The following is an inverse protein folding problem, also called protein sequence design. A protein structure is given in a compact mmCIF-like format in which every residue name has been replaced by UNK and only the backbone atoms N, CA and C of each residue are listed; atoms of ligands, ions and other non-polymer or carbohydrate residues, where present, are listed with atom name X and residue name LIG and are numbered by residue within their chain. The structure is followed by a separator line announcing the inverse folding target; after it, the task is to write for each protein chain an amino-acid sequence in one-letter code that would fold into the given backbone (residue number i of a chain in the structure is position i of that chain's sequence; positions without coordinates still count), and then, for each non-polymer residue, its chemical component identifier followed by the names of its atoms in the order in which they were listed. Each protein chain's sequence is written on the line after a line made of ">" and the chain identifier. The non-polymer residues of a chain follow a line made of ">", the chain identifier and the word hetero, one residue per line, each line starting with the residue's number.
data_IF_795411269935
#
_entry.id   IF_795411269935
#
_cell.length_a   1.000
_cell.length_b   1.000
_cell.length_c   1.000
_cell.angle_alpha   90.00
_cell.angle_beta   90.00
_cell.angle_gamma   90.00
#
_symmetry.space_group_name_H-M   'P 1'
#
loop_
_entity.id
_entity.type
_entity.pdbx_description
1 polymer ?
#
# COMPACT_ATOMS: atom_id res chain seq x y z
N UNK A 1 -13.41 19.42 16.75
CA UNK A 1 -13.36 20.31 15.67
C UNK A 1 -12.16 21.35 16.36
N UNK A 2 -11.71 22.45 15.46
CA UNK A 2 -10.84 23.46 15.85
C UNK A 2 -11.51 24.64 16.36
N UNK A 3 -11.01 25.37 17.21
CA UNK A 3 -12.30 26.20 17.48
C UNK A 3 -12.60 27.58 16.26
N UNK A 4 -11.82 27.26 14.92
CA UNK A 4 -12.43 28.25 14.25
C UNK A 4 -13.34 27.07 13.20
N UNK A 5 -13.36 25.85 13.18
CA UNK A 5 -14.00 25.27 12.57
C UNK A 5 -13.46 24.71 11.00
N UNK A 6 -12.09 25.00 11.02
CA UNK A 6 -11.21 24.61 9.26
C UNK A 6 -10.49 23.40 9.60
N UNK A 7 -10.56 22.75 10.78
CA UNK A 7 -10.14 21.40 11.05
C UNK A 7 -11.04 20.40 12.23
N UNK A 8 -10.94 19.32 11.53
CA UNK A 8 -11.72 18.30 12.28
C UNK A 8 -10.90 16.87 12.66
N UNK A 9 -10.92 16.72 13.30
CA UNK A 9 -9.99 15.56 13.84
C UNK A 9 -10.85 14.52 13.68
N UNK A 10 -10.47 13.28 12.76
CA UNK A 10 -11.32 12.20 12.73
C UNK A 10 -10.30 10.63 12.92
N UNK A 11 -10.82 9.78 12.52
CA UNK A 11 -10.49 8.78 13.40
C UNK A 11 -10.64 7.70 11.91
N UNK A 12 -10.44 6.80 11.29
CA UNK A 12 -9.89 6.26 10.16
C UNK A 12 -9.18 5.09 10.18
N UNK A 13 -9.55 3.96 9.03
CA UNK A 13 -8.31 2.60 8.98
C UNK A 13 -7.03 3.07 8.86
N UNK A 14 -6.42 4.35 8.82
CA UNK A 14 -5.29 4.92 8.34
C UNK A 14 -4.78 5.33 9.99
N UNK A 15 -5.80 5.73 11.07
CA UNK A 15 -5.34 6.12 12.04
C UNK A 15 -6.26 7.67 12.41
N UNK A 16 -5.89 8.47 13.60
CA UNK A 16 -6.47 9.50 14.22
C UNK A 16 -5.97 10.60 13.44
N UNK A 17 -6.10 11.86 13.42
CA UNK A 17 -5.50 12.90 12.86
C UNK A 17 -6.47 13.84 12.70
N UNK A 18 -5.65 15.37 12.21
CA UNK A 18 -6.33 16.61 11.62
C UNK A 18 -6.99 16.74 9.84
N UNK A 19 -8.02 17.04 9.76
CA UNK A 19 -8.18 16.93 8.39
C UNK A 19 -9.29 18.23 8.09
N UNK A 20 -8.54 19.09 6.50
CA UNK A 20 -9.82 19.95 6.71
C UNK A 20 -11.23 19.49 6.67
N UNK A 21 -12.00 20.72 7.66
CA UNK A 21 -13.77 20.33 7.65
C UNK A 21 -13.83 20.15 5.88
N UNK A 22 -13.44 21.18 5.06
CA UNK A 22 -14.04 21.30 4.03
C UNK A 22 -13.90 19.70 2.88
N UNK A 23 -12.90 18.79 3.55
CA UNK A 23 -12.88 17.50 2.49
C UNK A 23 -13.59 16.06 3.06
N UNK A 24 -14.09 16.77 4.38
CA UNK A 24 -15.43 15.45 5.01
C UNK A 24 -16.72 16.19 5.11
N UNK A 25 -17.33 15.05 4.52
CA UNK A 25 -18.91 15.23 4.45
C UNK A 25 -19.22 14.24 5.46
N UNK A 26 -20.89 14.92 5.99
CA UNK A 26 -21.83 13.56 7.08
C UNK A 26 -22.18 12.56 5.90
N UNK A 27 -21.77 11.68 6.99
CA UNK A 27 -23.10 10.37 5.97
C UNK A 27 -24.16 10.21 7.47
N UNK A 28 -25.55 10.49 6.71
CA UNK A 28 -26.27 9.58 7.60
C UNK A 28 -26.81 8.34 7.47
N UNK A 29 -27.74 8.16 8.36
CA UNK A 29 -27.86 6.51 8.76
C UNK A 29 -28.32 5.75 7.15
N UNK A 30 -28.96 6.32 6.33
CA UNK A 30 -29.72 5.83 5.12
C UNK A 30 -28.66 5.63 4.40
N UNK A 31 -27.68 7.20 3.97
CA UNK A 31 -26.39 6.41 3.18
C UNK A 31 -25.48 5.83 3.71
N UNK A 32 -25.48 5.58 4.82
CA UNK A 32 -24.41 4.37 5.38
C UNK A 32 -25.02 3.32 5.09
N UNK A 33 -26.18 2.51 5.12
CA UNK A 33 -27.17 1.48 4.76
C UNK A 33 -26.72 1.15 3.12
N UNK A 34 -26.61 2.28 2.05
CA UNK A 34 -26.61 2.02 1.07
C UNK A 34 -24.97 2.07 0.55
N UNK A 35 -24.42 2.52 1.53
CA UNK A 35 -22.84 2.20 1.06
C UNK A 35 -21.99 1.06 1.48
N UNK A 36 -22.75 0.73 2.65
CA UNK A 36 -22.82 -0.96 3.12
C UNK A 36 -22.92 -2.12 2.65
N UNK A 37 -23.15 -1.94 1.14
CA UNK A 37 -24.21 -2.97 0.44
C UNK A 37 -23.49 -4.59 0.29
N UNK A 38 -22.30 -4.34 0.53
CA UNK A 38 -21.30 -5.62 0.50
C UNK A 38 -20.72 -6.70 -0.63
N UNK A 39 -21.05 -5.66 -1.57
CA UNK A 39 -20.92 -5.88 -3.08
C UNK A 39 -19.84 -4.21 -3.18
N UNK A 40 -18.26 -4.57 -3.70
CA UNK A 40 -17.85 -3.82 -3.45
C UNK A 40 -16.64 -3.82 -5.07
N UNK A 41 -16.07 -2.89 -6.13
CA UNK A 41 -14.90 -2.88 -6.59
C UNK A 41 -13.71 -2.61 -5.75
N UNK A 42 -12.67 -2.37 -6.26
CA UNK A 42 -11.53 -2.04 -5.88
C UNK A 42 -10.31 -1.74 -7.37
N UNK A 43 -10.28 -0.37 -7.03
CA UNK A 43 -9.05 -0.14 -8.05
C UNK A 43 -7.72 -0.98 -8.28
N UNK A 44 -7.40 -1.78 -9.56
CA UNK A 44 -6.29 -1.86 -9.95
C UNK A 44 -5.79 -1.11 -11.24
N UNK A 45 -5.99 0.19 -11.35
CA UNK A 45 -5.29 1.40 -11.99
C UNK A 45 -5.12 2.69 -11.26
N UNK A 46 -3.73 3.22 -11.20
CA UNK A 46 -3.96 4.74 -10.34
C UNK A 46 -4.25 6.13 -10.89
N UNK A 47 -4.70 7.12 -11.02
CA UNK A 47 -5.06 8.08 -11.50
C UNK A 47 -5.99 7.98 -11.93
N UNK A 48 -6.99 7.38 -11.89
CA UNK A 48 -8.45 7.67 -12.95
C UNK A 48 -9.32 8.72 -12.72
N UNK A 49 -9.88 9.45 -13.16
CA UNK A 49 -11.16 10.43 -13.13
C UNK A 49 -12.19 9.92 -12.52
N UNK A 50 -12.23 10.04 -11.75
CA UNK A 50 -14.20 10.04 -11.62
C UNK A 50 -14.61 11.33 -11.69
N UNK A 51 -16.00 10.70 -13.17
CA UNK A 51 -16.40 11.78 -13.70
C UNK A 51 -18.17 11.47 -13.49
N UNK A 52 -18.82 12.48 -13.29
CA UNK A 52 -20.37 12.01 -12.93
C UNK A 52 -21.12 12.01 -14.95
N UNK A 53 -21.96 11.20 -15.03
CA UNK A 53 -23.07 11.34 -15.61
C UNK A 53 -23.08 12.57 -16.80
N UNK A 54 -23.21 13.97 -16.34
CA UNK A 54 -22.86 15.06 -16.74
C UNK A 54 -21.84 15.64 -17.02
N UNK A 55 -20.53 14.38 -17.14
CA UNK A 55 -18.98 14.86 -17.48
C UNK A 55 -18.40 15.96 -16.44
N UNK A 56 -18.90 15.77 -15.74
CA UNK A 56 -17.81 16.82 -14.42
C UNK A 56 -17.19 15.80 -13.25
N UNK A 57 -15.54 16.32 -13.67
CA UNK A 57 -14.93 16.14 -13.18
C UNK A 57 -15.31 16.25 -11.31
N UNK A 58 -15.47 15.11 -10.40
CA UNK A 58 -15.31 15.29 -8.91
C UNK A 58 -14.18 15.47 -8.35
N UNK A 59 -13.32 13.83 -8.52
CA UNK A 59 -12.13 13.97 -7.92
C UNK A 59 -11.17 12.62 -8.67
N UNK A 60 -9.61 12.09 -8.29
CA UNK A 60 -9.40 10.64 -8.77
C UNK A 60 -9.20 9.55 -7.82
N UNK A 61 -9.60 8.95 -8.88
CA UNK A 61 -9.45 7.57 -8.47
C UNK A 61 -8.38 6.67 -8.30
N UNK A 62 -8.20 5.37 -7.60
CA UNK A 62 -6.86 5.28 -7.22
C UNK A 62 -6.65 3.91 -6.73
N UNK A 63 -5.62 2.78 -7.09
CA UNK A 63 -5.50 1.68 -6.17
C UNK A 63 -4.95 2.04 -5.06
N UNK A 64 -5.72 1.42 -4.11
CA UNK A 64 -6.01 1.44 -2.38
C UNK A 64 -7.36 1.95 -2.23
N UNK A 65 -8.52 2.03 -2.92
CA UNK A 65 -9.54 2.66 -2.78
C UNK A 65 -10.67 1.22 -3.42
N UNK A 66 -11.55 1.50 -2.54
CA UNK A 66 -12.79 0.44 -2.57
C UNK A 66 -14.22 1.33 -2.85
N UNK A 67 -14.84 1.09 -3.58
CA UNK A 67 -15.99 1.50 -4.15
C UNK A 67 -17.03 0.63 -4.04
N UNK A 68 -18.60 1.24 -3.70
CA UNK A 68 -20.07 -0.15 -3.66
C UNK A 68 -19.87 -0.12 -5.31
N UNK A 69 -20.48 -0.86 -5.42
CA UNK A 69 -20.86 -1.34 -6.95
C UNK A 69 -22.23 -1.51 -7.37
N UNK A 70 -22.50 -0.44 -8.40
CA UNK A 70 -23.96 -0.79 -8.65
C UNK A 70 -24.36 -1.50 -9.69
N UNK A 71 -23.57 -1.78 -10.34
CA UNK A 71 -24.05 -2.40 -11.63
C UNK A 71 -23.12 -2.53 -12.69
N UNK A 72 -22.78 -3.24 -13.26
CA UNK A 72 -21.70 -4.31 -14.53
C UNK A 72 -22.83 -3.66 -15.61
N UNK A 73 -21.77 -2.74 -16.95
CA UNK A 73 -22.19 -2.11 -18.34
C UNK A 73 -21.61 -3.39 -19.06
N UNK A 74 -21.29 -2.85 -20.36
CA UNK A 74 -20.62 -3.89 -21.28
C UNK A 74 -19.03 -4.19 -21.03
N UNK A 75 -18.75 -2.71 -20.65
CA UNK A 75 -17.03 -2.28 -20.69
C UNK A 75 -16.35 -1.49 -20.12
N UNK A 76 -17.84 -1.27 -18.90
CA UNK A 76 -17.61 -0.75 -17.43
C UNK A 76 -18.25 -1.12 -16.15
N UNK A 77 -17.66 -0.70 -15.12
CA UNK A 77 -18.65 -0.90 -13.95
C UNK A 77 -19.48 0.09 -13.30
N UNK A 78 -20.56 0.96 -13.10
CA UNK A 78 -20.90 1.96 -11.92
C UNK A 78 -21.21 1.44 -11.04
N UNK A 79 -20.05 2.85 -10.27
CA UNK A 79 -19.90 2.60 -8.70
C UNK A 79 -20.90 4.04 -8.02
N UNK A 80 -20.76 3.77 -6.94
CA UNK A 80 -21.15 5.18 -6.08
C UNK A 80 -19.86 5.54 -5.47
N UNK A 81 -20.02 6.72 -5.74
CA UNK A 81 -19.17 8.05 -4.80
C UNK A 81 -19.71 8.53 -4.18
N UNK A 82 -19.19 9.32 -3.23
CA UNK A 82 -19.64 10.22 -2.06
C UNK A 82 -18.97 11.75 -2.25
N UNK A 83 -20.04 12.86 -2.50
CA UNK A 83 -19.94 13.98 -2.74
C UNK A 83 -20.26 14.85 -1.42
N UNK A 84 -20.18 15.93 -1.37
CA UNK A 84 -20.22 16.36 -0.13
C UNK A 84 -21.55 17.80 -0.91
N UNK A 85 -22.56 18.13 -0.29
CA UNK A 85 -23.70 19.29 -0.35
C UNK A 85 -23.47 20.58 -0.18
N UNK A 86 -24.03 21.87 -0.54
CA UNK A 86 -23.61 22.79 0.68
C UNK A 86 -23.64 22.87 2.04
N UNK A 87 -24.53 21.71 2.28
CA UNK A 87 -24.57 21.56 3.85
C UNK A 87 -23.54 20.83 4.09
N UNK A 88 -22.39 20.01 3.84
CA UNK A 88 -21.26 19.62 4.24
C UNK A 88 -22.56 17.96 4.12
N UNK A 89 -23.42 17.65 3.92
CA UNK A 89 -24.03 16.11 4.41
C UNK A 89 -23.47 15.15 2.70
N UNK A 90 -22.86 14.12 3.51
CA UNK A 90 -22.68 13.24 1.85
C UNK A 90 -24.36 12.92 0.87
N UNK A 91 -23.66 12.78 -0.21
CA UNK A 91 -24.50 12.47 -1.00
C UNK A 91 -24.18 11.22 -2.11
N UNK A 92 -24.78 10.35 -2.68
CA UNK A 92 -24.52 9.30 -3.31
C UNK A 92 -24.28 9.74 -4.60
N UNK A 93 -23.42 9.73 -6.04
CA UNK A 93 -23.17 9.62 -7.39
C UNK A 93 -22.82 8.60 -7.56
N UNK A 94 -23.21 8.35 -8.96
CA UNK A 94 -22.60 7.51 -10.16
C UNK A 94 -21.91 7.60 -11.14
N UNK A 95 -20.66 6.99 -11.21
CA UNK A 95 -20.11 7.36 -11.87
C UNK A 95 -19.44 6.20 -12.88
N UNK A 96 -18.97 5.96 -13.81
CA UNK A 96 -18.67 4.93 -14.66
C UNK A 96 -16.66 4.56 -14.81
N UNK A 97 -16.79 3.41 -14.49
CA UNK A 97 -15.28 2.97 -14.23
C UNK A 97 -14.84 2.35 -15.16
N UNK A 98 -14.02 2.01 -16.50
CA UNK A 98 -13.67 0.83 -17.10
C UNK A 98 -13.41 0.00 -16.98
N UNK A 99 -13.63 -1.23 -17.23
CA UNK A 99 -13.15 -2.58 -16.59
C UNK A 99 -11.51 -3.08 -16.66
N UNK A 100 -10.95 -2.37 -17.32
CA UNK A 100 -9.73 -2.62 -17.33
C UNK A 100 -8.98 -1.83 -16.24
N UNK A 101 -9.33 -0.53 -15.24
CA UNK A 101 -8.94 0.29 -14.26
C UNK A 101 -9.35 -0.63 -13.13
N UNK A 102 -10.24 -1.41 -12.51
CA UNK A 102 -11.28 -1.87 -11.75
C UNK A 102 -11.72 -3.18 -11.46
N UNK A 103 -12.01 -3.75 -10.57
CA UNK A 103 -12.16 -5.24 -10.68
C UNK A 103 -13.17 -5.72 -9.22
N UNK A 104 -13.91 -6.21 -9.41
CA UNK A 104 -14.59 -7.15 -8.39
C UNK A 104 -13.99 -7.58 -7.47
N UNK A 105 -14.31 -7.14 -6.29
CA UNK A 105 -12.84 -7.48 -5.25
C UNK A 105 -13.50 -8.45 -4.33
N UNK A 106 -13.02 -9.45 -4.16
CA UNK A 106 -11.04 -9.69 -4.10
C UNK A 106 -10.84 -9.99 -5.34
N UNK A 107 -10.19 -9.25 -5.85
CA UNK A 107 -9.19 -10.07 -7.01
C UNK A 107 -8.22 -11.47 -6.48
N UNK A 108 -8.56 -12.23 -7.28
CA UNK A 108 -7.83 -13.61 -7.19
C UNK A 108 -6.04 -13.16 -7.17
N UNK A 109 -5.51 -13.88 -6.19
CA UNK A 109 -3.89 -13.64 -5.83
C UNK A 109 -3.50 -14.43 -6.76
N UNK A 110 -2.63 -14.02 -8.06
CA UNK A 110 -2.21 -14.47 -8.95
C UNK A 110 -0.73 -13.77 -8.84
N UNK A 111 0.14 -14.18 -9.70
CA UNK A 111 1.64 -13.42 -9.19
C UNK A 111 1.40 -12.26 -10.82
N UNK A 112 0.68 -12.53 -11.51
CA UNK A 112 -0.13 -11.84 -13.21
C UNK A 112 -0.84 -10.63 -12.30
N UNK A 113 -1.91 -10.90 -11.92
CA UNK A 113 -2.02 -10.08 -11.41
C UNK A 113 -1.75 -8.79 -9.93
N UNK A 114 -0.64 -9.52 -8.89
CA UNK A 114 -0.15 -8.53 -8.37
C UNK A 114 0.79 -7.67 -8.96
N UNK A 115 1.70 -8.20 -9.91
CA UNK A 115 2.71 -8.06 -10.84
C UNK A 115 1.80 -6.67 -11.44
N UNK A 116 0.64 -6.93 -11.70
CA UNK A 116 -0.15 -6.04 -12.96
C UNK A 116 -0.40 -4.41 -11.78
N UNK A 117 -0.57 -4.55 -10.89
CA UNK A 117 -1.23 -3.71 -9.76
C UNK A 117 0.47 -3.04 -9.14
N UNK A 118 1.51 -4.07 -8.74
CA UNK A 118 2.69 -3.13 -8.93
C UNK A 118 3.29 -2.38 -9.71
N UNK A 119 3.43 -2.93 -11.56
CA UNK A 119 3.81 -2.25 -12.25
C UNK A 119 2.60 -0.43 -12.01
N UNK A 120 1.47 -0.68 -11.79
CA UNK A 120 0.94 1.20 -10.99
C UNK A 120 1.57 1.89 -10.49
N UNK A 121 2.99 1.29 -9.29
CA UNK A 121 3.30 1.97 -8.25
C UNK A 121 4.83 2.66 -9.05
N UNK A 122 5.81 1.58 -9.98
CA UNK A 122 6.79 2.47 -10.50
C UNK A 122 6.99 3.22 -10.85
N UNK A 123 8.16 3.74 -10.41
CA UNK A 123 8.25 5.20 -10.34
C UNK A 123 7.67 6.40 -9.48
N UNK A 124 6.74 5.89 -8.88
CA UNK A 124 5.52 7.05 -8.41
C UNK A 124 6.83 7.42 -7.23
N UNK A 125 6.93 8.80 -6.89
CA UNK A 125 7.49 9.97 -5.94
C UNK A 125 6.87 9.15 -4.59
N UNK A 126 7.73 9.28 -3.68
CA UNK A 126 8.60 9.04 -2.11
C UNK A 126 7.34 10.15 -1.97
N UNK A 127 6.46 9.98 -0.77
CA UNK A 127 5.75 10.69 -0.16
C UNK A 127 5.51 10.81 1.49
N UNK A 128 6.44 11.50 2.34
CA UNK A 128 6.33 10.80 3.59
C UNK A 128 5.23 10.98 4.31
N UNK A 129 4.67 10.03 4.79
CA UNK A 129 3.21 10.18 4.86
C UNK A 129 2.05 10.09 4.48
N UNK A 130 2.30 10.33 3.09
CA UNK A 130 1.58 10.49 1.59
C UNK A 130 1.15 12.28 0.92
N UNK A 131 2.32 12.66 1.53
CA UNK A 131 2.97 14.15 1.12
C UNK A 131 2.75 14.04 -0.14
N UNK A 132 1.67 15.42 -0.84
CA UNK A 132 1.17 15.68 -2.51
C UNK A 132 0.60 13.99 -2.98
N UNK A 133 0.16 13.84 -2.06
CA UNK A 133 -0.95 11.98 -2.45
C UNK A 133 -0.41 11.70 -2.85
N UNK A 134 1.31 11.50 -2.49
CA UNK A 134 2.42 9.82 -3.25
C UNK A 134 2.00 9.09 -2.10
N UNK A 135 2.40 7.84 -2.29
CA UNK A 135 2.66 6.73 -1.05
C UNK A 135 4.27 6.84 -0.71
N UNK A 136 4.29 6.29 0.61
CA UNK A 136 5.66 5.83 1.59
C UNK A 136 5.84 4.86 1.49
N UNK A 137 6.43 3.99 1.94
CA UNK A 137 6.86 2.72 2.13
C UNK A 137 5.75 1.49 2.60
N UNK A 138 5.18 2.09 3.51
CA UNK A 138 3.94 1.17 4.33
C UNK A 138 2.95 1.54 3.34
N UNK A 139 2.44 2.26 2.33
CA UNK A 139 1.11 3.17 2.35
C UNK A 139 1.02 2.52 1.01
N UNK A 140 2.25 1.87 0.01
CA UNK A 140 2.59 1.27 -1.26
C UNK A 140 1.87 0.14 -0.89
N UNK A 141 2.34 -0.48 -0.11
CA UNK A 141 2.27 -2.43 0.25
C UNK A 141 0.95 -2.30 1.03
N UNK A 142 0.06 -1.22 1.74
CA UNK A 142 -1.10 -0.91 2.16
C UNK A 142 -2.18 -1.62 1.21
N UNK A 143 -1.72 -0.21 -0.09
CA UNK A 143 -2.53 0.27 -1.14
C UNK A 143 -2.40 -0.98 -2.11
N UNK A 144 -0.68 -1.62 -2.37
CA UNK A 144 -0.62 -2.87 -3.37
C UNK A 144 -1.67 -3.79 -2.58
N UNK A 145 -1.93 -4.39 -1.42
CA UNK A 145 -2.86 -5.31 -0.87
C UNK A 145 -4.56 -5.27 -0.97
N UNK A 146 -4.83 -4.13 -1.28
CA UNK A 146 -6.64 -3.72 -1.10
C UNK A 146 -7.04 -4.79 -2.09
N UNK A 147 -6.59 -4.73 -3.24
CA UNK A 147 -7.63 -5.36 -4.60
C UNK A 147 -7.59 -6.44 -4.08
N UNK A 148 -6.80 -7.42 -3.52
CA UNK A 148 -6.77 -8.72 -3.23
C UNK A 148 -7.23 -9.22 -2.23
N UNK A 149 -7.95 -8.30 -0.80
CA UNK A 149 -8.79 -8.17 0.30
C UNK A 149 -7.46 -8.68 1.58
N UNK A 150 -6.40 -8.31 1.58
CA UNK A 150 -5.68 -8.20 2.34
C UNK A 150 -5.22 -6.86 3.33
N UNK A 151 -5.73 -6.63 4.29
CA UNK A 151 -5.60 -5.89 5.22
C UNK A 151 -4.08 -5.41 5.67
N UNK A 152 -3.86 -4.52 4.97
CA UNK A 152 -2.28 -3.90 6.15
C UNK A 152 -2.78 -2.50 7.32
N UNK A 153 -2.05 -2.94 7.98
CA UNK A 153 -1.99 -1.55 8.97
C UNK A 153 -1.41 0.14 8.05
N UNK A 154 -1.39 1.16 8.71
CA UNK A 154 -0.69 2.06 8.25
C UNK A 154 0.69 2.16 8.59
N UNK A 155 1.11 1.73 9.18
CA UNK A 155 2.86 1.81 9.60
C UNK A 155 3.59 0.36 9.63
N UNK A 156 4.44 0.55 8.78
CA UNK A 156 5.79 -0.40 8.71
C UNK A 156 5.65 -1.02 10.17
N UNK A 157 5.91 -0.78 11.19
CA UNK A 157 5.93 -1.87 12.37
C UNK A 157 5.16 -2.60 12.42
N UNK A 158 3.40 -2.02 12.58
CA UNK A 158 2.45 -2.48 12.50
C UNK A 158 2.32 -3.55 11.60
N UNK A 159 2.59 -3.63 10.42
CA UNK A 159 2.54 -4.18 9.03
C UNK A 159 3.40 -5.55 9.52
N UNK A 160 4.91 -5.25 9.74
CA UNK A 160 5.36 -6.42 10.60
C UNK A 160 5.03 -7.39 11.40
N UNK A 161 4.29 -6.67 12.55
CA UNK A 161 4.03 -7.45 13.98
C UNK A 161 2.73 -7.67 13.90
N UNK A 162 1.94 -7.45 12.99
CA UNK A 162 0.33 -7.16 13.52
C UNK A 162 -0.55 -7.79 12.50
N UNK A 163 -0.07 -8.54 11.70
CA UNK A 163 -1.24 -9.04 10.27
C UNK A 163 -0.60 -10.51 10.35
N UNK A 164 0.62 -10.83 10.69
CA UNK A 164 1.13 -12.09 9.73
C UNK A 164 2.15 -12.55 10.96
N UNK A 165 2.80 -13.68 10.70
CA UNK A 165 4.13 -14.34 11.66
C UNK A 165 5.20 -13.75 11.47
N UNK A 166 5.44 -13.18 12.37
CA UNK A 166 6.86 -12.52 12.54
C UNK A 166 8.14 -13.40 12.51
N UNK A 167 8.92 -13.46 11.57
CA UNK A 167 9.96 -14.39 11.97
C UNK A 167 11.27 -12.91 11.41
N UNK A 168 11.97 -13.40 13.43
CA UNK A 168 13.40 -12.51 13.80
C UNK A 168 14.25 -12.76 13.21
N UNK A 169 15.13 -12.04 12.51
CA UNK A 169 16.62 -12.39 12.46
C UNK A 169 17.97 -11.81 13.39
N UNK A 170 17.41 -11.98 14.68
CA UNK A 170 18.30 -11.88 15.46
C UNK A 170 19.42 -12.86 15.20
N UNK A 171 20.73 -12.67 15.86
CA UNK A 171 21.52 -12.89 15.88
C UNK A 171 21.82 -13.68 14.50
N UNK A 172 21.32 -13.37 13.67
CA UNK A 172 21.63 -13.99 12.09
C UNK A 172 22.91 -13.18 10.93
N UNK A 173 23.88 -13.44 10.69
CA UNK A 173 24.56 -13.27 9.66
C UNK A 173 24.03 -12.38 8.76
N UNK A 174 24.22 -11.54 7.86
CA UNK A 174 24.06 -11.51 6.07
C UNK A 174 23.31 -12.95 5.78
N UNK A 175 24.72 -13.08 5.64
CA UNK A 175 24.66 -14.30 4.79
C UNK A 175 23.04 -15.60 5.08
N UNK A 176 23.33 -16.07 6.67
CA UNK A 176 22.40 -16.17 7.11
C UNK A 176 20.77 -15.74 6.98
N UNK A 177 20.47 -14.53 7.07
CA UNK A 177 19.47 -13.80 6.73
C UNK A 177 19.02 -14.16 5.15
N UNK A 178 20.18 -13.26 4.13
CA UNK A 178 19.63 -14.13 2.81
C UNK A 178 19.23 -15.23 2.68
N UNK A 179 20.00 -16.89 3.21
CA UNK A 179 19.39 -18.13 3.26
C UNK A 179 17.57 -18.29 3.71
N UNK A 180 17.55 -17.58 4.58
CA UNK A 180 16.19 -17.68 5.50
C UNK A 180 15.74 -16.62 4.92
N UNK A 181 15.25 -15.66 4.48
CA UNK A 181 14.87 -15.11 3.10
C UNK A 181 14.33 -16.20 1.92
N UNK A 182 15.08 -16.45 1.96
CA UNK A 182 15.46 -17.31 0.33
C UNK A 182 14.62 -19.17 0.57
N UNK A 183 14.43 -19.54 1.84
CA UNK A 183 14.18 -20.78 2.00
C UNK A 183 12.84 -20.79 2.80
N UNK A 184 12.90 -19.67 3.55
CA UNK A 184 11.15 -19.65 3.77
C UNK A 184 10.23 -18.86 3.48
N UNK A 185 10.79 -17.65 2.88
CA UNK A 185 9.68 -16.32 2.05
C UNK A 185 9.30 -17.12 1.14
N UNK A 186 8.13 -16.94 0.44
CA UNK A 186 7.00 -17.79 -0.40
C UNK A 186 7.12 -16.10 -1.39
N UNK A 187 8.02 -16.54 -2.31
CA UNK A 187 7.64 -14.79 -3.48
C UNK A 187 6.00 -14.29 -3.51
N UNK A 188 6.25 -12.95 -3.19
CA UNK A 188 5.00 -11.89 -3.11
C UNK A 188 4.14 -11.89 -1.89
N UNK A 189 4.83 -12.39 -1.08
CA UNK A 189 3.62 -12.52 0.29
C UNK A 189 4.00 -11.79 1.48
N UNK A 190 6.13 -11.98 1.91
CA UNK A 190 6.75 -11.82 2.64
C UNK A 190 7.09 -10.40 3.04
N UNK A 191 6.97 -9.65 3.58
CA UNK A 191 7.28 -8.32 4.12
C UNK A 191 8.30 -8.35 4.83
N UNK A 192 9.48 -7.64 4.48
CA UNK A 192 10.79 -7.65 4.96
C UNK A 192 11.17 -6.47 5.93
N UNK A 193 11.26 -6.36 7.31
CA UNK A 193 11.12 -5.08 7.87
C UNK A 193 12.42 -4.97 8.52
N UNK A 194 12.48 -3.14 8.60
CA UNK A 194 13.94 -2.81 9.45
C UNK A 194 12.61 -1.36 10.14
N UNK A 195 14.00 -0.87 10.95
CA UNK A 195 13.27 0.35 11.86
C UNK A 195 12.93 1.63 11.02
N UNK A 196 11.90 1.68 10.37
CA UNK A 196 11.44 3.02 9.47
C UNK A 196 11.26 2.55 8.37
N UNK A 197 11.58 1.63 7.75
CA UNK A 197 11.35 0.88 6.16
C UNK A 197 10.48 -0.48 5.82
N UNK A 198 10.10 -0.88 5.20
CA UNK A 198 9.40 -2.04 5.00
C UNK A 198 9.74 -2.48 3.06
N UNK A 199 9.26 -3.56 2.97
CA UNK A 199 9.27 -3.89 1.30
C UNK A 199 8.73 -5.25 1.43
N UNK A 200 8.13 -5.25 0.06
CA UNK A 200 7.73 -6.46 -0.16
C UNK A 200 8.97 -7.76 -1.22
N UNK A 201 9.17 -8.72 -0.30
CA UNK A 201 9.63 -10.04 -0.85
C UNK A 201 8.84 -10.17 -2.70
N UNK A 202 9.80 -10.39 -3.52
CA UNK A 202 9.39 -10.41 -5.04
C UNK A 202 10.39 -12.09 -5.09
N UNK A 203 11.01 -12.59 -4.74
CA UNK A 203 11.55 -13.75 -5.01
C UNK A 203 13.12 -13.72 -5.43
N UNK A 204 13.31 -14.48 -6.27
CA UNK A 204 15.01 -14.57 -6.18
C UNK A 204 15.78 -13.95 -7.55
N UNK A 205 16.54 -13.27 -7.65
CA UNK A 205 17.24 -13.03 -9.05
C UNK A 205 18.87 -13.45 -8.28
N UNK A 206 19.37 -14.52 -9.55
CA UNK A 206 21.33 -14.20 -9.58
C UNK A 206 21.53 -15.31 -8.09
N UNK A 207 20.80 -15.66 -6.96
CA UNK A 207 20.71 -16.03 -5.88
C UNK A 207 20.56 -15.16 -5.05
N UNK A 208 20.13 -13.92 -5.05
CA UNK A 208 19.62 -12.78 -4.42
C UNK A 208 18.32 -12.60 -4.13
N UNK A 209 17.82 -12.13 -2.96
CA UNK A 209 16.53 -12.00 -2.67
C UNK A 209 15.91 -10.41 -3.61
N UNK A 210 15.13 -10.33 -4.00
CA UNK A 210 14.59 -9.36 -4.75
C UNK A 210 13.25 -8.72 -4.06
N UNK A 211 13.73 -7.30 -3.99
CA UNK A 211 12.06 -6.62 -3.33
C UNK A 211 11.82 -5.34 -4.22
N UNK A 212 10.61 -5.03 -4.05
CA UNK A 212 9.97 -3.90 -4.47
C UNK A 212 9.30 -3.07 -3.17
N UNK A 213 9.88 -1.91 -3.20
CA UNK A 213 9.27 -1.53 -1.93
C UNK A 213 9.53 0.97 -2.79
N UNK A 214 8.52 1.30 -1.93
CA UNK A 214 8.62 2.97 -1.84
C UNK A 214 9.89 3.62 -0.68
N UNK A 215 10.97 3.93 -1.39
CA UNK A 215 12.38 4.27 -0.88
C UNK A 215 12.91 5.43 -1.12
N UNK A 216 12.95 5.85 0.24
CA UNK A 216 13.23 7.33 0.48
C UNK A 216 15.02 7.83 -0.17
N UNK A 217 15.34 6.73 0.26
CA UNK A 217 17.28 6.67 -0.29
C UNK A 217 17.69 6.41 0.97
N UNK A 218 19.18 5.68 -0.04
CA UNK A 218 20.52 5.16 0.87
C UNK A 218 21.10 5.91 1.68
N UNK A 219 21.46 5.68 2.90
CA UNK A 219 22.49 6.49 3.78
C UNK A 219 23.95 5.77 3.12
N UNK A 220 24.91 7.51 3.38
CA UNK A 220 26.24 7.67 2.60
C UNK A 220 26.69 8.17 3.55
N UNK A 221 28.42 7.77 3.81
CA UNK A 221 29.37 8.57 4.54
C UNK A 221 30.11 8.56 3.73
N UNK A 222 30.86 10.16 4.07
CA UNK A 222 31.97 10.95 2.51
C UNK A 222 33.42 10.18 3.52
N UNK A 223 34.50 10.84 3.01
CA UNK A 223 35.61 10.51 3.26
C UNK A 223 36.06 10.97 4.64
N UNK A 224 35.35 12.02 4.91
CA UNK A 224 35.13 13.07 6.63
C UNK A 224 34.53 12.46 7.41
N UNK A 225 33.91 11.45 6.76
CA UNK A 225 33.07 11.16 7.83
C UNK A 225 31.38 11.45 8.43
N UNK A 226 31.28 12.40 6.99
CA UNK A 226 30.02 13.37 7.02
C UNK A 226 28.68 12.22 6.66
N UNK A 227 27.99 12.50 7.31
CA UNK A 227 26.39 11.64 6.73
C UNK A 227 25.88 12.20 6.02
N UNK A 228 25.42 11.44 4.57
CA UNK A 228 24.91 11.80 3.47
C UNK A 228 23.55 11.24 2.78
N UNK A 229 22.63 11.26 2.13
CA UNK A 229 22.13 10.39 1.53
C UNK A 229 21.80 9.83 -0.25
N UNK A 230 21.89 9.43 -0.44
CA UNK A 230 21.61 9.07 -2.17
C UNK A 230 20.32 8.87 -1.92
N UNK A 231 19.55 9.78 -2.42
CA UNK A 231 17.98 9.49 -2.71
C UNK A 231 17.82 9.03 -3.92
N UNK A 232 16.69 7.97 -3.67
CA UNK A 232 16.24 7.56 -4.90
C UNK A 232 14.57 7.77 -4.79
N UNK A 233 14.08 8.03 -3.72
CA UNK A 233 12.71 9.05 -3.86
C UNK A 233 11.46 8.47 -4.46
N UNK A 234 11.40 6.95 -5.27
CA UNK A 234 10.22 6.41 -5.82
C UNK A 234 10.46 5.03 -5.92
N UNK A 235 9.21 4.52 -5.87
CA UNK A 235 9.04 2.92 -5.88
C UNK A 235 10.01 2.42 -7.17
N UNK A 236 10.51 1.42 -6.65
CA UNK A 236 11.29 0.60 -7.16
C UNK A 236 11.50 -0.86 -7.16
N UNK A 237 12.29 -1.41 -7.85
CA UNK A 237 12.76 -3.04 -7.46
C UNK A 237 14.07 -3.15 -7.53
N UNK A 238 14.38 -3.46 -6.59
CA UNK A 238 16.08 -3.72 -5.92
C UNK A 238 16.40 -5.34 -5.45
N UNK A 239 17.53 -5.32 -5.56
CA UNK A 239 18.21 -6.89 -4.72
C UNK A 239 17.65 -5.71 -3.24
N UNK A 240 18.55 -6.97 -1.95
CA UNK A 240 18.65 -6.51 -0.87
C UNK A 240 19.40 -5.15 -0.06
N UNK A 241 20.59 -4.92 -1.12
CA UNK A 241 22.14 -4.47 -1.20
C UNK A 241 21.72 -3.25 -2.06
N UNK A 242 20.62 -2.22 -2.43
CA UNK A 242 20.75 -0.79 -3.03
C UNK A 242 21.36 0.25 -2.69
N UNK A 243 22.32 0.52 -3.55
CA UNK A 243 23.54 1.51 -3.39
C UNK A 243 24.70 0.77 -2.82
N UNK A 244 25.07 -0.55 -2.84
CA UNK A 244 26.72 -1.01 -2.47
C UNK A 244 27.38 -0.84 -3.02
N UNK A 245 27.22 -0.39 -4.70
CA UNK A 245 27.95 0.45 -5.90
C UNK A 245 27.98 1.57 -5.81
N UNK A 246 28.15 2.34 -4.76
CA UNK A 246 28.34 4.01 -4.23
C UNK A 246 29.73 3.84 -3.84
N UNK A 247 30.57 4.77 -4.05
CA UNK A 247 31.77 5.20 -3.35
C UNK A 247 31.72 5.24 -2.09
N UNK A 248 30.50 6.42 -1.41
CA UNK A 248 30.19 6.49 -0.13
C UNK A 248 29.00 6.21 0.61
N UNK A 249 28.61 4.24 0.03
CA UNK A 249 27.96 3.64 0.99
C UNK A 249 28.69 3.29 2.42
N UNK A 250 27.62 3.38 3.29
CA UNK A 250 27.68 3.02 4.92
C UNK A 250 27.58 1.80 4.30
N UNK A 251 28.38 0.98 4.91
CA UNK A 251 27.86 -0.57 4.91
C UNK A 251 27.03 -0.91 6.31
N UNK A 252 27.13 0.12 7.48
CA UNK A 252 26.75 -0.03 8.76
C UNK A 252 24.62 0.35 8.70
N UNK A 253 24.66 1.40 7.81
CA UNK A 253 23.26 2.27 7.84
C UNK A 253 22.54 2.36 6.17
N UNK A 254 23.87 2.14 5.16
CA UNK A 254 23.22 2.38 4.27
C UNK A 254 23.29 0.79 3.56
N UNK A 255 23.03 -0.05 4.23
CA UNK A 255 22.99 -1.72 3.80
C UNK A 255 21.73 -2.07 4.28
N UNK A 256 20.54 -2.71 3.27
CA UNK A 256 19.49 -2.98 4.04
C UNK A 256 19.07 -4.07 4.67
N UNK A 257 19.64 -4.91 3.75
CA UNK A 257 20.06 -6.35 4.32
C UNK A 257 20.34 -6.37 5.80
N UNK A 258 21.38 -5.63 6.03
CA UNK A 258 21.96 -5.80 7.82
C UNK A 258 20.82 -4.93 8.44
N UNK A 259 19.99 -4.17 7.97
CA UNK A 259 19.43 -3.41 9.12
C UNK A 259 18.09 -4.33 9.00
N UNK A 260 17.45 -5.35 7.89
CA UNK A 260 16.55 -6.24 8.37
C UNK A 260 16.43 -6.79 9.89
N UNK A 261 15.53 -6.51 10.35
CA UNK A 261 15.26 -7.16 12.04
C UNK A 261 14.57 -8.37 11.70
N UNK A 262 13.10 -8.47 10.68
CA UNK A 262 13.13 -9.40 10.46
C UNK A 262 11.83 -9.57 9.21
N UNK A 263 11.03 -10.79 9.03
CA UNK A 263 10.45 -10.51 8.18
C UNK A 263 8.78 -11.31 8.53
N UNK A 264 7.85 -10.51 8.04
CA UNK A 264 6.68 -10.88 8.24
C UNK A 264 5.95 -11.64 7.03
N UNK A 265 5.18 -12.98 7.49
CA UNK A 265 4.62 -13.87 6.80
C UNK A 265 2.98 -13.99 6.80
N UNK A 266 2.81 -13.02 5.59
CA UNK A 266 1.48 -12.76 5.55
C UNK A 266 0.20 -13.81 5.49
N UNK A 267 0.36 -14.68 5.23
CA UNK A 267 -0.10 -16.42 4.91
C UNK A 267 0.90 -17.12 5.79
N UNK A 268 0.36 -18.08 6.72
CA UNK A 268 1.10 -19.28 6.98
C UNK A 268 1.38 -20.19 6.29
N UNK A 269 2.15 -21.15 6.36
CA UNK A 269 1.70 -22.32 5.72
C UNK A 269 0.67 -23.37 5.83
N UNK A 270 0.14 -23.34 7.05
CA UNK A 270 -0.80 -23.89 7.86
C UNK A 270 -1.97 -23.90 7.13
N UNK A 271 -2.70 -22.59 6.93
CA UNK A 271 -3.98 -22.24 6.68
C UNK A 271 -4.72 -22.64 5.76
N UNK A 272 -3.94 -23.74 4.96
CA UNK A 272 -4.30 -24.54 3.48
C UNK A 272 -5.69 -25.44 4.16
N UNK A 273 -5.92 -25.37 5.25
CA UNK A 273 -6.51 -26.49 5.80
C UNK A 273 -7.45 -26.25 7.09
N UNK A 274 -7.85 -25.12 6.80
CA UNK A 274 -9.18 -24.37 7.23
C UNK A 274 -10.63 -24.74 6.44
N UNK A 275 -11.68 -25.18 6.82
CA UNK A 275 -12.87 -25.43 5.37
C UNK A 275 -13.27 -23.91 5.81
N UNK A 276 -14.04 -23.25 4.63
CA UNK A 276 -14.73 -21.88 5.08
C UNK A 276 -15.64 -22.35 5.77
N UNK A 277 -16.14 -21.72 6.68
CA UNK A 277 -17.76 -21.85 7.34
C UNK A 277 -18.64 -21.57 6.59
N UNK A 278 -19.55 -22.33 6.40
CA UNK A 278 -20.87 -22.27 5.71
C UNK A 278 -21.72 -20.80 5.98
N UNK A 279 -21.65 -19.84 4.96
CA UNK A 279 -22.57 -18.97 5.29
C UNK A 279 -22.77 -18.30 3.82
#
# INVERSE_FOLDING_TARGET
>A
MSADGAWTLVESHFGLGWVPSADIARADAGLRRTWEIGHYVAMTKDNQSAIDDQGRFLFRVGVGQILPLCSRGADHYRVWVAVADENRGAHLKEISLPLQAVVRKPLAFTMNHIAGVINQFMGQPYGWGGLYGNRDCSSTLKDLFVPFGIWLPRNSFHQAHGVGKFVPFEDLSTKDKTRKILVEGSPLLPLLWSPGHIALYLGEYAGQPMVFHNLWGIRTRDGWGREGRKVIGHAAITGVHPGAELCQFDPTYGDLLNRIEGMALLVSPDSGQQPLPDR
#
